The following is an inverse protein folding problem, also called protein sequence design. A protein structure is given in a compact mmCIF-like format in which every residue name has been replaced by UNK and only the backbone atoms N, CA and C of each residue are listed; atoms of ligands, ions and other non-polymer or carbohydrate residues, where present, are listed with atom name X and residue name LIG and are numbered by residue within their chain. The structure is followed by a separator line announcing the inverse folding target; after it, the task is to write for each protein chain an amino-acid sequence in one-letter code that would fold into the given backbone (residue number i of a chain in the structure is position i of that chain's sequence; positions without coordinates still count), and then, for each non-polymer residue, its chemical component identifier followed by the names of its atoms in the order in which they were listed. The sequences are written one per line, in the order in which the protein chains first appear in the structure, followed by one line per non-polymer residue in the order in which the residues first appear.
data_IF_866835206890
#
_entry.id   IF_866835206890
#
_cell.length_a   1.000
_cell.length_b   1.000
_cell.length_c   1.000
_cell.angle_alpha   90.00
_cell.angle_beta   90.00
_cell.angle_gamma   90.00
#
_symmetry.space_group_name_H-M   'P 1'
#
loop_
_entity.id
_entity.type
_entity.pdbx_description
1 polymer ?
#
# COMPACT_ATOMS: atom_id res chain seq x y z
N UNK A 1 -40.16 123.04 -18.35
CA UNK A 1 -40.91 121.69 -18.78
C UNK A 1 -40.53 120.31 -17.93
N UNK A 2 -41.98 120.03 -17.38
CA UNK A 2 -41.74 119.07 -16.22
C UNK A 2 -42.38 118.03 -17.02
N UNK A 3 -41.07 116.85 -16.92
CA UNK A 3 -41.31 115.63 -17.23
C UNK A 3 -42.19 114.63 -16.53
N UNK A 4 -43.22 113.87 -17.09
CA UNK A 4 -44.24 113.51 -16.46
C UNK A 4 -43.48 112.22 -14.99
N UNK A 5 -44.59 112.12 -14.15
CA UNK A 5 -44.56 111.39 -13.54
C UNK A 5 -45.44 110.11 -13.85
N UNK A 6 -44.85 109.05 -14.30
CA UNK A 6 -45.85 107.39 -14.72
C UNK A 6 -46.71 107.39 -13.32
N UNK A 7 -48.20 106.62 -13.87
CA UNK A 7 -49.25 106.31 -13.25
C UNK A 7 -49.15 105.95 -11.91
N UNK A 8 -49.76 106.34 -11.11
CA UNK A 8 -49.92 105.51 -9.77
C UNK A 8 -50.94 104.87 -10.12
N UNK A 9 -50.78 103.34 -9.94
CA UNK A 9 -51.65 102.43 -10.32
C UNK A 9 -53.19 101.78 -10.04
N UNK A 10 -53.80 101.40 -10.35
CA UNK A 10 -55.40 101.35 -10.17
C UNK A 10 -55.73 101.17 -8.56
N UNK A 11 -56.57 102.02 -7.94
CA UNK A 11 -57.07 101.97 -6.24
C UNK A 11 -58.16 101.02 -6.19
N UNK A 12 -58.40 100.08 -5.51
CA UNK A 12 -58.82 98.85 -5.47
C UNK A 12 -59.81 99.20 -4.37
N UNK A 13 -60.85 98.59 -4.33
CA UNK A 13 -62.22 99.11 -3.13
C UNK A 13 -61.84 98.19 -2.02
N UNK A 14 -62.18 98.48 -0.60
CA UNK A 14 -62.16 97.98 0.56
C UNK A 14 -62.33 96.43 0.47
N UNK A 15 -63.81 96.51 0.36
CA UNK A 15 -64.22 95.09 -0.03
C UNK A 15 -63.10 93.92 -1.37
N UNK A 16 -63.25 94.63 -1.99
CA UNK A 16 -61.24 93.70 -2.83
C UNK A 16 -60.34 93.59 -2.01
N UNK A 17 -60.09 93.95 -1.53
CA UNK A 17 -59.34 94.27 -0.65
C UNK A 17 -59.32 93.29 0.35
N UNK A 18 -60.32 93.29 1.31
CA UNK A 18 -61.02 92.19 1.98
C UNK A 18 -60.69 90.26 1.18
N UNK A 19 -61.43 90.37 0.30
CA UNK A 19 -61.64 89.15 -0.82
C UNK A 19 -60.24 89.22 -1.16
N UNK A 20 -59.09 89.45 -2.10
CA UNK A 20 -57.85 89.24 -1.74
C UNK A 20 -56.88 88.76 -0.24
N UNK A 21 -57.00 89.23 1.01
CA UNK A 21 -56.59 89.20 2.06
C UNK A 21 -57.17 87.59 2.53
N UNK A 22 -58.22 87.44 1.92
CA UNK A 22 -58.91 86.00 2.37
C UNK A 22 -58.58 85.25 1.46
N UNK A 23 -58.49 85.28 0.34
CA UNK A 23 -57.95 84.37 -0.56
C UNK A 23 -56.62 83.85 -0.41
N UNK A 24 -55.48 84.76 -0.14
CA UNK A 24 -54.08 84.63 0.50
C UNK A 24 -54.29 84.01 1.50
N UNK A 25 -54.95 84.18 2.70
CA UNK A 25 -55.25 83.15 3.85
C UNK A 25 -55.89 81.82 3.21
N UNK A 26 -56.70 81.82 2.77
CA UNK A 26 -57.13 80.08 1.99
C UNK A 26 -55.77 79.75 1.32
N UNK A 27 -55.26 80.15 0.13
CA UNK A 27 -54.12 79.77 -0.70
C UNK A 27 -53.21 78.96 0.31
N UNK A 28 -52.65 80.46 1.35
CA UNK A 28 -51.40 79.55 2.17
C UNK A 28 -52.06 78.80 3.31
N UNK A 29 -53.02 78.92 3.59
CA UNK A 29 -54.07 77.18 4.25
C UNK A 29 -53.52 75.65 3.51
N UNK A 30 -53.83 75.79 2.13
CA UNK A 30 -54.28 75.16 1.36
C UNK A 30 -52.62 74.44 1.10
N UNK A 31 -51.89 75.28 0.94
CA UNK A 31 -50.39 75.33 0.66
C UNK A 31 -49.40 74.56 1.79
N UNK A 32 -50.10 75.01 3.04
CA UNK A 32 -49.28 74.61 4.60
C UNK A 32 -49.98 72.99 4.46
N UNK A 33 -50.86 73.13 4.37
CA UNK A 33 -51.65 71.69 4.42
C UNK A 33 -51.17 70.35 3.65
N UNK A 34 -51.42 70.88 2.01
CA UNK A 34 -49.74 70.51 1.08
C UNK A 34 -48.93 70.13 1.69
N UNK A 35 -47.92 70.87 2.48
CA UNK A 35 -47.02 70.71 2.51
C UNK A 35 -46.93 69.95 4.00
N UNK A 36 -47.15 70.13 4.75
CA UNK A 36 -47.75 69.14 5.85
C UNK A 36 -47.88 67.52 5.36
N UNK A 37 -48.79 67.40 4.66
CA UNK A 37 -49.23 66.03 3.82
C UNK A 37 -47.83 65.37 3.27
N UNK A 38 -47.09 66.31 2.62
CA UNK A 38 -45.78 65.76 1.96
C UNK A 38 -45.00 65.47 2.81
N UNK A 39 -44.66 66.32 4.17
CA UNK A 39 -43.87 66.26 5.47
C UNK A 39 -44.30 64.90 5.91
N UNK A 40 -45.50 64.45 6.02
CA UNK A 40 -45.84 63.31 6.82
C UNK A 40 -45.68 62.04 6.28
N UNK A 41 -45.70 62.21 5.14
CA UNK A 41 -45.40 60.43 4.10
C UNK A 41 -44.20 60.63 3.74
N UNK A 42 -43.12 61.78 3.81
CA UNK A 42 -41.95 61.57 3.95
C UNK A 42 -41.06 60.49 4.99
N UNK A 43 -41.93 61.69 6.10
CA UNK A 43 -41.41 61.06 7.32
C UNK A 43 -41.60 59.42 7.37
N UNK A 44 -43.12 59.14 6.94
CA UNK A 44 -43.01 57.48 6.81
C UNK A 44 -42.06 56.90 6.19
N UNK A 45 -42.28 57.42 4.88
CA UNK A 45 -41.21 56.72 3.99
C UNK A 45 -39.78 56.71 4.25
N UNK A 46 -39.05 57.49 4.80
CA UNK A 46 -37.93 57.44 5.36
C UNK A 46 -38.01 56.43 6.87
N UNK A 47 -38.81 56.42 7.88
CA UNK A 47 -38.93 55.40 8.66
C UNK A 47 -39.04 53.80 8.33
N UNK A 48 -40.09 53.79 7.18
CA UNK A 48 -40.90 52.23 6.67
C UNK A 48 -39.03 51.87 5.74
N UNK A 49 -38.38 53.06 5.06
CA UNK A 49 -36.92 52.61 4.65
C UNK A 49 -35.83 52.59 5.17
N UNK A 50 -35.86 53.14 6.36
CA UNK A 50 -34.41 52.83 7.38
C UNK A 50 -35.30 51.48 8.13
N UNK A 51 -36.24 51.12 8.30
CA UNK A 51 -36.75 50.07 8.82
C UNK A 51 -36.40 48.58 7.86
N UNK A 52 -36.50 49.01 6.73
CA UNK A 52 -36.72 47.69 5.65
C UNK A 52 -34.95 47.72 5.50
N UNK A 53 -34.00 48.79 5.48
CA UNK A 53 -32.65 48.78 5.22
C UNK A 53 -31.98 47.97 6.50
N UNK A 54 -32.45 47.67 7.89
CA UNK A 54 -32.03 47.38 9.19
C UNK A 54 -32.21 45.97 8.81
N UNK A 55 -33.10 45.59 8.71
CA UNK A 55 -33.71 44.54 8.59
C UNK A 55 -32.91 43.41 6.79
N UNK A 56 -33.47 44.17 5.71
CA UNK A 56 -32.28 43.53 4.90
C UNK A 56 -31.21 43.15 5.61
N UNK A 57 -29.94 44.40 5.99
CA UNK A 57 -28.59 43.45 6.70
C UNK A 57 -28.49 42.84 7.55
N UNK A 58 -29.39 42.93 8.12
CA UNK A 58 -29.87 41.53 9.40
C UNK A 58 -29.82 40.23 8.72
N UNK A 59 -31.20 40.01 7.65
CA UNK A 59 -30.92 39.21 6.60
C UNK A 59 -29.62 38.94 6.28
N UNK A 60 -29.01 39.47 5.22
CA UNK A 60 -27.95 39.33 4.53
C UNK A 60 -26.97 38.98 5.26
N UNK A 61 -26.72 39.28 6.92
CA UNK A 61 -25.18 39.32 7.61
C UNK A 61 -25.63 37.76 8.02
N UNK A 62 -27.59 37.18 8.38
CA UNK A 62 -27.50 36.01 9.27
C UNK A 62 -27.33 35.61 8.01
N UNK A 63 -27.39 35.36 6.32
CA UNK A 63 -27.21 34.59 5.82
C UNK A 63 -26.11 33.75 5.02
N UNK A 64 -25.40 35.13 5.32
CA UNK A 64 -23.77 34.75 5.25
C UNK A 64 -22.90 34.32 6.05
N UNK A 65 -23.60 34.27 7.46
CA UNK A 65 -23.01 33.57 8.37
C UNK A 65 -23.54 32.19 8.57
N UNK A 66 -24.84 31.83 8.01
CA UNK A 66 -25.25 30.31 7.56
C UNK A 66 -24.31 29.81 6.47
N UNK A 67 -24.02 30.20 5.77
CA UNK A 67 -22.93 30.19 4.52
C UNK A 67 -21.37 29.51 4.55
N UNK A 68 -21.00 30.67 6.08
CA UNK A 68 -19.31 30.77 6.58
C UNK A 68 -19.58 28.91 7.27
N UNK A 69 -20.82 29.25 8.36
CA UNK A 69 -20.49 27.52 8.89
C UNK A 69 -20.78 26.40 8.14
N UNK A 70 -21.82 26.51 6.84
CA UNK A 70 -21.86 25.00 6.19
C UNK A 70 -20.74 24.69 5.29
N UNK A 71 -19.87 25.79 4.82
CA UNK A 71 -18.49 26.14 4.43
C UNK A 71 -17.46 25.00 5.22
N UNK A 72 -17.46 25.96 6.59
CA UNK A 72 -16.67 25.76 7.49
C UNK A 72 -16.70 24.05 8.01
N UNK A 73 -18.20 23.29 7.98
CA UNK A 73 -18.79 22.36 8.25
C UNK A 73 -17.59 21.44 7.17
N UNK A 74 -17.76 21.73 5.54
CA UNK A 74 -17.47 20.74 4.63
C UNK A 74 -16.00 20.68 4.74
N UNK A 75 -15.34 21.96 4.99
CA UNK A 75 -13.64 21.62 5.62
C UNK A 75 -13.28 21.14 6.57
N UNK A 76 -13.83 21.19 7.30
CA UNK A 76 -13.69 20.04 8.88
C UNK A 76 -13.67 18.48 8.46
N UNK A 77 -15.03 18.35 7.56
CA UNK A 77 -15.01 16.99 7.03
C UNK A 77 -14.08 16.63 6.06
N UNK A 78 -13.77 17.64 5.12
CA UNK A 78 -13.01 17.29 4.25
C UNK A 78 -11.32 17.00 4.62
N UNK A 79 -11.10 18.18 5.99
CA UNK A 79 -9.78 17.96 6.98
C UNK A 79 -9.83 16.28 7.16
N UNK A 80 -10.86 16.13 8.16
CA UNK A 80 -10.57 14.94 8.60
C UNK A 80 -10.55 13.55 7.70
N UNK A 81 -11.12 13.44 6.70
CA UNK A 81 -11.13 12.30 5.39
C UNK A 81 -9.70 12.14 4.53
N UNK A 82 -8.87 13.82 4.40
CA UNK A 82 -7.57 13.62 4.34
C UNK A 82 -6.37 12.92 5.18
N UNK A 83 -6.70 13.34 6.81
CA UNK A 83 -6.07 12.86 7.70
C UNK A 83 -6.32 11.61 7.63
N UNK A 84 -7.44 10.86 7.55
CA UNK A 84 -7.45 9.36 7.93
C UNK A 84 -7.18 8.64 5.84
N UNK A 85 -6.98 9.20 4.83
CA UNK A 85 -6.67 9.05 4.27
C UNK A 85 -4.70 8.84 4.12
N UNK A 86 -4.17 10.04 4.71
CA UNK A 86 -3.19 9.91 4.58
C UNK A 86 -2.24 8.95 6.18
N UNK A 87 -3.18 8.37 6.58
CA UNK A 87 -2.77 6.86 7.87
C UNK A 87 -2.94 6.38 7.13
N UNK A 88 -3.99 5.86 5.91
CA UNK A 88 -4.36 4.29 5.30
C UNK A 88 -3.14 4.66 3.92
N UNK A 89 -2.73 5.40 3.68
CA UNK A 89 -1.80 5.73 3.01
C UNK A 89 -0.41 5.18 3.39
N UNK A 90 -0.12 5.57 4.66
CA UNK A 90 0.98 4.82 5.27
C UNK A 90 1.30 3.89 5.99
N UNK A 91 -0.33 3.31 6.57
CA UNK A 91 -0.70 1.89 6.80
C UNK A 91 -0.64 0.98 5.14
N UNK A 92 -0.45 1.33 4.11
CA UNK A 92 -0.51 0.22 2.99
C UNK A 92 0.96 0.42 2.46
N UNK A 93 1.19 2.04 2.58
CA UNK A 93 3.09 1.35 2.52
C UNK A 93 4.05 0.53 2.96
N UNK A 94 3.60 0.04 4.61
CA UNK A 94 4.15 -0.14 5.91
C UNK A 94 3.73 -2.26 5.44
N UNK A 95 2.44 -2.01 4.94
CA UNK A 95 2.29 -3.35 4.40
C UNK A 95 3.01 -3.79 3.14
N UNK A 96 2.89 -2.66 1.86
CA UNK A 96 3.57 -2.84 1.41
C UNK A 96 5.26 -3.31 1.19
N UNK A 97 5.94 -2.59 2.27
CA UNK A 97 7.60 -2.52 2.23
C UNK A 97 7.75 -3.93 3.07
N UNK A 98 6.95 -4.44 4.32
CA UNK A 98 6.59 -5.58 4.49
C UNK A 98 6.81 -6.96 3.69
N UNK A 99 5.70 -6.77 2.83
CA UNK A 99 5.47 -8.22 1.84
C UNK A 99 6.72 -8.10 0.94
N UNK A 100 7.70 -6.57 0.66
CA UNK A 100 8.95 -6.83 -0.07
C UNK A 100 10.04 -7.44 0.41
N UNK A 101 10.22 -6.91 1.76
CA UNK A 101 11.08 -7.49 2.79
C UNK A 101 10.32 -9.04 3.12
N UNK A 102 9.45 -9.60 3.04
CA UNK A 102 8.84 -11.11 2.92
C UNK A 102 9.49 -11.47 1.38
N UNK A 103 9.22 -11.39 0.44
CA UNK A 103 9.93 -11.62 -0.86
C UNK A 103 11.53 -11.69 -0.81
N UNK A 104 12.21 -10.63 -0.32
CA UNK A 104 13.78 -10.73 -0.25
C UNK A 104 14.17 -11.98 0.46
N UNK A 105 13.54 -12.29 1.76
CA UNK A 105 14.01 -12.84 2.45
C UNK A 105 14.43 -14.16 2.04
N UNK A 106 13.37 -14.75 1.10
CA UNK A 106 13.26 -15.87 0.08
C UNK A 106 14.22 -16.66 -0.43
N UNK A 107 15.15 -14.88 -0.70
CA UNK A 107 15.87 -15.43 -2.04
C UNK A 107 17.15 -16.50 -1.31
N UNK A 108 17.75 -16.27 -0.27
CA UNK A 108 18.45 -17.13 0.35
C UNK A 108 18.06 -18.63 0.74
N UNK A 109 16.38 -18.88 0.92
CA UNK A 109 16.67 -20.45 1.27
C UNK A 109 16.66 -20.76 -0.39
N UNK A 110 15.56 -19.79 -1.27
CA UNK A 110 16.33 -20.72 -2.67
C UNK A 110 17.99 -21.34 -3.35
N UNK A 111 18.32 -20.21 -3.20
CA UNK A 111 20.08 -20.11 -3.11
C UNK A 111 20.03 -21.74 -2.38
N UNK A 112 20.50 -21.95 -1.36
CA UNK A 112 20.59 -22.89 -0.89
C UNK A 112 20.21 -24.33 -0.85
N UNK A 113 18.56 -24.36 -1.18
CA UNK A 113 17.79 -25.23 -1.97
C UNK A 113 18.75 -25.24 -3.24
N UNK A 114 18.90 -24.82 -4.27
CA UNK A 114 19.53 -24.97 -5.63
C UNK A 114 20.84 -25.53 -5.43
N UNK A 115 21.58 -24.70 -4.00
CA UNK A 115 23.10 -25.12 -3.96
C UNK A 115 22.93 -26.62 -3.49
N UNK A 116 21.91 -27.06 -2.93
CA UNK A 116 21.84 -28.57 -2.68
C UNK A 116 21.48 -29.33 -3.16
N UNK A 117 20.73 -28.96 -4.51
CA UNK A 117 20.41 -29.69 -5.88
C UNK A 117 21.80 -29.79 -6.50
N UNK A 118 22.44 -28.90 -6.63
CA UNK A 118 23.47 -29.04 -7.72
C UNK A 118 24.70 -29.62 -6.52
N UNK A 119 25.23 -29.93 -5.41
CA UNK A 119 25.62 -30.88 -4.74
C UNK A 119 25.15 -32.19 -4.79
N UNK A 120 23.83 -32.65 -5.20
CA UNK A 120 23.66 -33.72 -5.47
C UNK A 120 23.49 -34.40 -6.65
N UNK A 121 23.58 -33.17 -7.73
CA UNK A 121 23.74 -33.63 -9.48
C UNK A 121 25.02 -33.73 -9.37
N UNK A 122 26.17 -33.64 -8.46
CA UNK A 122 27.75 -33.76 -8.56
C UNK A 122 28.13 -35.06 -7.78
N UNK A 123 27.37 -36.10 -7.45
CA UNK A 123 27.87 -37.26 -6.97
C UNK A 123 28.31 -38.11 -8.23
N UNK A 124 28.35 -39.37 -8.19
CA UNK A 124 29.18 -39.76 -8.51
C UNK A 124 28.66 -41.36 -8.48
N UNK A 125 28.48 -42.05 -10.18
CA UNK A 125 28.23 -43.74 -10.29
C UNK A 125 26.71 -44.35 -9.69
N UNK A 126 26.65 -45.09 -9.11
CA UNK A 126 25.92 -45.53 -7.78
C UNK A 126 25.02 -44.50 -7.19
N UNK A 127 25.69 -43.72 -6.88
CA UNK A 127 25.46 -42.94 -5.86
C UNK A 127 24.61 -41.57 -5.86
N UNK A 128 24.16 -41.38 -7.59
CA UNK A 128 23.67 -40.72 -8.18
C UNK A 128 22.18 -40.95 -7.94
N UNK A 129 21.51 -40.88 -7.04
CA UNK A 129 20.10 -41.39 -7.01
C UNK A 129 18.89 -40.72 -6.98
N UNK A 130 17.49 -40.64 -7.32
CA UNK A 130 16.50 -40.32 -7.37
C UNK A 130 15.89 -40.35 -5.90
N UNK A 131 16.65 -39.76 -4.47
CA UNK A 131 15.89 -40.23 -3.49
C UNK A 131 14.75 -39.06 -2.87
N UNK A 132 13.88 -39.48 -1.46
CA UNK A 132 13.16 -38.74 -1.38
C UNK A 132 13.79 -36.89 -0.63
N UNK A 133 14.97 -36.88 -0.38
CA UNK A 133 15.84 -35.42 -0.10
C UNK A 133 15.60 -34.91 -1.67
N UNK A 134 15.77 -35.48 -2.77
CA UNK A 134 15.93 -34.89 -3.88
C UNK A 134 14.61 -33.94 -4.74
N UNK A 135 13.21 -34.81 -4.09
CA UNK A 135 11.78 -34.93 -4.42
C UNK A 135 11.62 -33.69 -3.10
N UNK A 136 12.12 -33.91 -2.36
CA UNK A 136 11.43 -32.98 -1.09
C UNK A 136 11.91 -31.22 -1.87
N UNK A 137 13.51 -31.42 -1.91
CA UNK A 137 14.39 -30.06 -2.62
C UNK A 137 13.46 -29.44 -3.80
N UNK A 138 12.98 -30.33 -4.61
CA UNK A 138 12.36 -30.05 -5.76
C UNK A 138 10.92 -29.13 -5.59
N UNK A 139 9.88 -29.88 -4.66
CA UNK A 139 9.37 -29.66 -3.97
C UNK A 139 9.70 -27.97 -3.42
N UNK A 140 10.43 -27.99 -2.23
CA UNK A 140 10.98 -26.85 -1.89
C UNK A 140 11.01 -25.22 -2.56
N UNK A 141 12.05 -26.18 -3.84
CA UNK A 141 12.14 -24.96 -4.61
C UNK A 141 10.83 -24.61 -5.60
N UNK A 142 10.13 -25.13 -5.44
CA UNK A 142 8.65 -24.90 -6.27
C UNK A 142 7.49 -24.42 -5.60
N UNK A 143 7.69 -24.57 -3.85
CA UNK A 143 7.23 -24.04 -2.78
C UNK A 143 7.31 -22.63 -2.24
N UNK A 144 9.20 -21.95 -2.50
CA UNK A 144 9.27 -21.20 -2.56
C UNK A 144 9.22 -20.34 -4.00
N UNK A 145 9.02 -20.62 -4.92
CA UNK A 145 8.96 -19.69 -6.11
C UNK A 145 7.21 -19.35 -5.95
N UNK A 146 6.65 -20.48 -6.00
CA UNK A 146 5.08 -20.20 -6.28
C UNK A 146 4.51 -18.75 -4.74
N UNK A 147 5.38 -19.03 -3.85
CA UNK A 147 5.41 -17.37 -2.62
C UNK A 147 5.85 -16.47 -3.05
N UNK A 148 7.06 -16.52 -3.88
CA UNK A 148 7.72 -15.25 -4.37
C UNK A 148 6.65 -14.70 -5.74
N UNK A 149 5.93 -15.13 -6.51
CA UNK A 149 5.34 -15.13 -7.03
C UNK A 149 3.87 -14.42 -6.64
N UNK A 150 3.20 -14.92 -5.56
CA UNK A 150 2.15 -14.58 -4.71
C UNK A 150 2.34 -13.27 -4.03
N UNK A 151 3.59 -12.73 -3.19
CA UNK A 151 3.74 -12.00 -2.79
C UNK A 151 4.61 -10.50 -3.73
N UNK A 152 5.41 -10.84 -5.07
CA UNK A 152 4.75 -10.30 -6.21
C UNK A 152 3.82 -9.43 -6.96
N UNK A 153 2.69 -10.23 -6.76
CA UNK A 153 1.49 -9.98 -7.45
C UNK A 153 0.70 -9.32 -6.21
N UNK A 154 0.66 -9.27 -5.13
CA UNK A 154 -0.13 -8.65 -4.15
C UNK A 154 0.78 -7.07 -3.82
N UNK A 155 2.10 -7.38 -4.02
CA UNK A 155 3.12 -6.11 -4.16
C UNK A 155 2.78 -4.87 -5.34
N UNK A 156 2.44 -5.45 -6.23
CA UNK A 156 2.06 -4.83 -7.69
C UNK A 156 0.39 -4.59 -7.36
N UNK A 157 -0.13 -5.24 -7.08
CA UNK A 157 -1.24 -4.99 -6.69
C UNK A 157 -1.35 -3.07 -5.58
N UNK A 158 -0.46 -3.96 -4.55
CA UNK A 158 -0.51 -2.57 -3.39
C UNK A 158 0.15 -1.00 -3.94
N UNK A 159 1.10 -1.55 -4.97
CA UNK A 159 1.64 0.09 -5.65
C UNK A 159 0.97 0.84 -6.87
N UNK A 160 -0.27 -0.38 -6.90
CA UNK A 160 -1.59 0.21 -8.38
C UNK A 160 -2.60 1.00 -7.07
N UNK A 161 -2.73 0.68 -6.16
CA UNK A 161 -3.71 0.74 -4.91
C UNK A 161 -3.10 2.18 -4.53
N UNK A 162 -1.69 2.52 -4.15
CA UNK A 162 -1.34 3.80 -3.18
C UNK A 162 -1.52 4.84 -4.37
N UNK A 163 -1.07 4.32 -5.82
CA UNK A 163 -1.20 5.72 -6.95
C UNK A 163 -2.79 6.52 -6.85
N UNK A 164 -3.81 5.26 -6.92
CA UNK A 164 -5.34 6.00 -6.93
C UNK A 164 -5.45 6.88 -5.40
N UNK A 165 -4.54 6.17 -4.67
CA UNK A 165 -5.17 6.93 -3.09
C UNK A 165 -4.49 8.11 -3.19
N UNK A 166 -3.24 8.53 -3.96
CA UNK A 166 -2.88 9.36 -4.10
C UNK A 166 -3.19 10.55 -4.82
N UNK A 167 -3.93 9.75 -5.94
CA UNK A 167 -4.81 10.92 -7.05
C UNK A 167 -6.15 11.49 -5.96
N UNK A 168 -6.69 10.39 -5.50
CA UNK A 168 -7.86 10.80 -4.63
C UNK A 168 -7.17 11.89 -3.57
N UNK A 169 -6.19 11.99 -2.63
CA UNK A 169 -5.35 12.68 -2.04
C UNK A 169 -5.67 14.16 -2.51
N UNK A 170 -4.92 14.18 -4.22
CA UNK A 170 -4.98 15.22 -4.80
C UNK A 170 -6.42 16.47 -5.29
N UNK A 171 -7.02 15.42 -5.13
CA UNK A 171 -8.57 15.95 -5.22
C UNK A 171 -9.24 16.92 -4.39
N UNK A 172 -9.22 15.21 -3.14
CA UNK A 172 -9.55 16.24 -2.05
C UNK A 172 -8.59 17.45 -1.56
N UNK A 173 -7.13 17.67 -1.89
CA UNK A 173 -6.98 18.75 -1.28
C UNK A 173 -7.06 19.58 -2.09
N UNK A 174 -7.34 19.92 -3.34
CA UNK A 174 -8.04 20.59 -4.30
C UNK A 174 -9.36 21.23 -3.64
N UNK A 175 -10.02 20.45 -3.47
CA UNK A 175 -11.74 20.30 -2.47
C UNK A 175 -11.20 21.49 -1.52
N UNK A 176 -10.67 21.01 -0.68
CA UNK A 176 -10.41 21.60 0.58
C UNK A 176 -9.80 23.07 0.78
N UNK A 177 -8.75 23.19 -0.09
CA UNK A 177 -7.95 24.47 -0.47
C UNK A 177 -9.26 25.76 -0.85
N UNK A 178 -10.02 24.71 -1.98
CA UNK A 178 -11.26 25.78 -2.06
C UNK A 178 -12.15 26.44 -1.14
N UNK A 179 -12.63 24.83 -0.40
CA UNK A 179 -13.08 25.72 0.97
C UNK A 179 -12.27 26.79 1.59
N UNK A 180 -11.26 26.41 1.53
CA UNK A 180 -10.25 27.48 2.56
C UNK A 180 -10.58 28.94 2.00
N UNK A 181 -10.18 28.77 0.89
CA UNK A 181 -9.88 30.23 0.36
C UNK A 181 -11.31 30.82 0.10
N UNK A 182 -12.34 29.71 0.12
CA UNK A 182 -14.11 30.41 0.16
C UNK A 182 -14.04 31.59 1.36
N UNK A 183 -14.02 30.13 2.91
CA UNK A 183 -14.06 30.59 3.92
C UNK A 183 -13.67 32.03 4.10
N UNK A 184 -11.93 32.60 3.89
CA UNK A 184 -11.69 33.39 4.00
C UNK A 184 -11.61 35.10 3.20
N UNK A 185 -12.93 34.55 2.12
CA UNK A 185 -13.68 35.69 1.00
C UNK A 185 -14.81 35.74 2.71
N UNK A 186 -15.66 34.60 2.34
CA UNK A 186 -16.91 34.88 3.36
C UNK A 186 -16.43 35.45 4.71
N UNK A 187 -15.51 35.54 5.28
CA UNK A 187 -14.98 35.79 6.54
C UNK A 187 -14.97 37.35 6.97
N UNK A 188 -13.97 37.71 5.73
CA UNK A 188 -13.94 39.11 5.13
C UNK A 188 -14.82 39.80 4.52
N UNK A 189 -15.58 39.30 4.26
CA UNK A 189 -17.07 40.10 3.83
C UNK A 189 -18.12 40.02 5.15
N UNK A 190 -18.34 39.19 6.19
CA UNK A 190 -18.88 39.42 7.30
C UNK A 190 -18.24 40.04 8.31
N UNK A 191 -16.71 40.58 7.92
CA UNK A 191 -16.30 41.64 8.46
C UNK A 191 -16.47 43.07 8.67
N UNK A 192 -16.78 43.12 6.91
CA UNK A 192 -17.97 44.18 6.43
C UNK A 192 -18.79 45.32 7.27
N UNK A 193 -18.11 46.50 7.66
CA UNK A 193 -19.20 47.53 7.79
C UNK A 193 -19.43 48.67 7.50
N UNK A 194 -20.29 49.75 7.59
CA UNK A 194 -20.98 51.11 6.93
C UNK A 194 -19.27 51.61 7.56
N UNK A 195 -18.46 51.68 8.41
CA UNK A 195 -17.77 52.31 8.32
C UNK A 195 -15.99 52.10 7.61
N UNK A 196 -16.34 50.50 7.07
CA UNK A 196 -15.06 49.95 6.46
C UNK A 196 -14.27 51.02 5.45
N UNK A 197 -13.33 51.12 4.83
CA UNK A 197 -12.63 52.44 4.15
C UNK A 197 -12.89 52.34 2.41
N UNK A 198 -13.12 50.52 2.29
CA UNK A 198 -13.19 50.15 0.87
C UNK A 198 -14.77 49.68 0.41
N UNK A 199 -15.84 50.13 1.18
CA UNK A 199 -16.93 49.91 0.71
C UNK A 199 -17.35 50.81 -0.49
N UNK A 200 -17.86 50.45 -1.58
CA UNK A 200 -18.40 51.11 -2.87
C UNK A 200 -19.78 50.62 -3.72
N UNK A 201 -20.54 51.37 -4.39
CA UNK A 201 -21.32 50.75 -5.23
C UNK A 201 -20.62 50.38 -6.55
N UNK A 202 -21.25 48.89 -6.32
CA UNK A 202 -20.52 48.44 -7.62
C UNK A 202 -21.47 48.12 -8.75
N UNK A 203 -20.66 48.09 -10.15
CA UNK A 203 -21.40 48.04 -11.44
C UNK A 203 -22.22 46.66 -11.69
N UNK A 204 -23.30 46.45 -12.15
CA UNK A 204 -24.08 44.57 -11.97
C UNK A 204 -23.83 43.92 -10.61
N UNK A 205 -24.27 44.59 -9.48
CA UNK A 205 -23.69 43.65 -8.59
C UNK A 205 -24.83 42.47 -8.20
N UNK A 206 -25.52 42.11 -9.30
CA UNK A 206 -26.44 40.81 -9.15
C UNK A 206 -26.00 39.96 -10.19
N UNK A 207 -25.13 40.61 -10.96
CA UNK A 207 -24.13 39.21 -11.93
C UNK A 207 -23.77 37.96 -11.71
N UNK A 208 -23.69 37.31 -12.09
CA UNK A 208 -23.85 35.66 -11.93
C UNK A 208 -22.64 35.76 -12.86
N UNK A 209 -21.16 35.29 -12.48
CA UNK A 209 -19.96 34.66 -13.45
C UNK A 209 -20.53 33.80 -14.21
N UNK A 210 -19.99 33.68 -15.48
CA UNK A 210 -19.92 32.52 -16.38
C UNK A 210 -19.20 31.23 -15.64
N UNK A 211 -19.43 30.06 -15.99
CA UNK A 211 -19.17 29.01 -15.30
C UNK A 211 -19.34 28.78 -13.95
N UNK A 212 -20.53 29.29 -13.00
CA UNK A 212 -20.85 29.25 -11.61
C UNK A 212 -21.84 28.32 -11.38
N UNK A 213 -20.77 27.77 -10.16
CA UNK A 213 -22.10 26.01 -10.29
C UNK A 213 -22.99 27.22 -8.89
N UNK A 214 -24.36 26.11 -9.01
CA UNK A 214 -25.18 25.48 -7.88
C UNK A 214 -24.79 25.66 -7.25
N UNK A 215 -25.41 25.95 -5.61
CA UNK A 215 -25.40 25.11 -4.11
C UNK A 215 -25.46 23.78 -3.88
N UNK A 216 -26.68 23.00 -5.15
CA UNK A 216 -26.98 21.81 -5.07
C UNK A 216 -25.45 20.95 -5.68
N UNK A 217 -24.72 21.35 -6.96
CA UNK A 217 -23.40 20.80 -7.58
C UNK A 217 -22.06 21.21 -6.60
N UNK A 218 -22.45 21.77 -5.82
CA UNK A 218 -20.99 22.61 -4.96
C UNK A 218 -20.93 21.38 -4.15
N UNK A 219 -22.24 21.09 -3.13
CA UNK A 219 -22.50 20.42 -1.84
C UNK A 219 -22.07 18.47 -2.89
N UNK A 220 -22.55 18.46 -3.95
CA UNK A 220 -22.80 17.35 -4.53
C UNK A 220 -21.17 16.77 -4.69
N UNK A 221 -20.51 17.74 -4.92
CA UNK A 221 -18.92 17.83 -5.43
C UNK A 221 -18.31 17.56 -4.21
N UNK A 222 -18.31 18.08 -2.96
CA UNK A 222 -17.57 17.61 -1.71
C UNK A 222 -18.07 16.31 -1.32
N UNK A 223 -19.22 16.07 -1.70
CA UNK A 223 -19.84 14.70 -1.23
C UNK A 223 -19.26 14.01 -2.10
N UNK A 224 -19.40 13.79 -3.26
CA UNK A 224 -18.57 12.86 -4.26
C UNK A 224 -16.76 12.27 -3.79
N UNK A 225 -16.14 13.89 -4.34
CA UNK A 225 -14.96 13.49 -3.21
C UNK A 225 -14.62 12.52 -2.21
N UNK A 226 -15.41 13.32 -0.99
CA UNK A 226 -15.31 12.13 0.60
C UNK A 226 -15.98 10.91 0.07
N UNK A 227 -17.07 10.79 -0.74
CA UNK A 227 -17.37 9.10 -0.63
C UNK A 227 -16.13 8.74 -1.31
N UNK A 228 -15.87 9.00 -2.63
CA UNK A 228 -14.66 8.18 -3.49
C UNK A 228 -13.85 8.03 -2.58
N UNK A 229 -12.92 8.61 -1.36
CA UNK A 229 -12.07 8.53 -0.89
C UNK A 229 -12.31 7.50 -0.03
N UNK A 230 -13.32 7.45 0.88
CA UNK A 230 -14.13 6.45 1.87
C UNK A 230 -13.98 5.35 0.80
N UNK A 231 -14.31 5.07 -0.11
CA UNK A 231 -14.54 3.54 -0.73
C UNK A 231 -13.18 3.08 -1.45
N UNK A 232 -12.38 4.19 -1.61
CA UNK A 232 -11.25 4.04 -2.16
C UNK A 232 -9.84 3.24 -0.75
N UNK A 233 -10.24 3.94 0.50
CA UNK A 233 -9.51 3.60 1.56
C UNK A 233 -9.60 2.26 2.27
N UNK A 234 -11.28 1.67 1.62
CA UNK A 234 -11.95 0.77 1.89
C UNK A 234 -11.41 -0.32 1.55
N UNK A 235 -11.65 -0.19 0.79
CA UNK A 235 -10.69 -1.59 -0.74
C UNK A 235 -9.21 -1.58 -0.53
N UNK A 236 -8.75 -0.23 0.14
CA UNK A 236 -6.81 -0.63 0.18
C UNK A 236 -6.83 -1.46 1.55
N UNK A 237 -7.88 -1.15 2.74
CA UNK A 237 -7.85 -1.65 3.89
C UNK A 237 -7.63 -3.11 3.78
N UNK A 238 -9.11 -3.64 2.65
CA UNK A 238 -9.56 -5.11 2.49
C UNK A 238 -8.02 -5.54 1.80
N UNK A 239 -6.88 -4.76 0.73
CA UNK A 239 -6.06 -5.19 0.45
C UNK A 239 -5.28 -5.32 1.43
N UNK A 240 -4.81 -4.70 2.37
CA UNK A 240 -3.72 -4.80 3.47
C UNK A 240 -4.00 -5.97 4.06
N UNK A 241 -5.28 -6.34 4.59
CA UNK A 241 -5.31 -7.74 5.07
C UNK A 241 -5.37 -9.21 4.32
N UNK A 242 -5.96 -8.82 3.03
CA UNK A 242 -5.16 -9.91 2.04
C UNK A 242 -4.18 -10.37 2.05
N UNK A 243 -3.14 -8.83 1.76
CA UNK A 243 -1.67 -9.46 1.85
C UNK A 243 -1.07 -9.72 3.71
N UNK A 244 -1.62 -9.57 4.48
CA UNK A 244 -1.30 -10.03 5.80
C UNK A 244 -1.45 -11.54 5.93
N UNK A 245 -2.39 -12.05 5.15
CA UNK A 245 -3.24 -13.40 5.30
C UNK A 245 -2.52 -14.32 3.77
N UNK A 246 -1.95 -13.72 3.24
CA UNK A 246 -1.16 -13.98 2.08
C UNK A 246 0.71 -14.35 2.64
N UNK A 247 1.21 -13.06 3.36
CA UNK A 247 2.29 -13.68 4.13
C UNK A 247 2.18 -14.53 5.26
N UNK A 248 1.46 -14.62 5.95
CA UNK A 248 1.25 -16.26 6.92
C UNK A 248 0.88 -17.22 6.15
N UNK A 249 0.12 -17.47 5.15
CA UNK A 249 0.01 -18.63 4.37
C UNK A 249 1.34 -18.73 4.01
N UNK A 250 2.08 -18.24 3.05
CA UNK A 250 3.11 -18.59 2.68
C UNK A 250 4.23 -18.84 3.80
N UNK A 251 4.17 -18.17 4.94
CA UNK A 251 5.30 -18.63 5.67
C UNK A 251 4.64 -19.91 6.11
N UNK A 252 3.80 -20.49 6.53
CA UNK A 252 3.28 -21.54 7.09
C UNK A 252 3.50 -22.53 6.23
N UNK A 253 3.53 -22.44 4.83
CA UNK A 253 3.37 -23.44 3.98
C UNK A 253 4.87 -23.47 3.53
N UNK A 254 5.90 -23.02 3.65
CA UNK A 254 7.56 -22.90 3.81
C UNK A 254 8.18 -23.68 5.18
N UNK A 255 7.70 -23.20 6.26
CA UNK A 255 7.39 -23.97 7.55
C UNK A 255 7.47 -25.44 6.99
N UNK A 256 6.30 -26.13 6.85
CA UNK A 256 5.81 -27.38 6.47
C UNK A 256 6.52 -27.84 5.45
N UNK A 257 6.86 -27.05 4.39
CA UNK A 257 8.23 -27.68 3.32
C UNK A 257 9.48 -27.58 3.84
N UNK A 258 9.49 -27.03 4.59
CA UNK A 258 11.16 -27.11 5.35
C UNK A 258 11.32 -28.10 6.59
N UNK A 259 10.48 -28.55 7.46
CA UNK A 259 10.22 -29.49 8.20
C UNK A 259 10.06 -31.16 7.59
N UNK A 260 9.61 -30.93 5.93
CA UNK A 260 9.55 -32.59 5.25
C UNK A 260 10.66 -32.47 4.90
N UNK A 261 11.49 -31.51 4.08
CA UNK A 261 12.59 -31.55 3.75
C UNK A 261 13.43 -32.05 4.92
N UNK A 262 13.74 -31.21 5.94
CA UNK A 262 14.80 -31.53 7.05
C UNK A 262 14.45 -32.89 7.38
N UNK A 263 13.08 -33.15 7.38
CA UNK A 263 13.12 -34.89 7.85
C UNK A 263 13.34 -35.92 6.58
N UNK A 264 13.52 -35.72 5.59
CA UNK A 264 13.88 -36.67 4.50
C UNK A 264 15.77 -36.39 4.90
N UNK A 265 16.28 -35.39 5.08
CA UNK A 265 17.73 -35.27 4.93
C UNK A 265 17.98 -35.95 6.47
N UNK A 266 17.09 -36.03 7.78
CA UNK A 266 17.75 -36.92 8.95
C UNK A 266 17.43 -38.22 8.69
N UNK A 267 16.43 -38.65 7.66
CA UNK A 267 16.29 -40.40 7.24
C UNK A 267 17.07 -40.62 6.58
N UNK A 268 18.09 -39.87 5.47
CA UNK A 268 18.88 -40.23 4.56
C UNK A 268 20.26 -40.50 5.16
N UNK A 269 20.28 -39.67 6.08
CA UNK A 269 21.75 -39.41 6.70
C UNK A 269 21.66 -40.94 6.94
N UNK A 270 20.95 -41.25 8.10
CA UNK A 270 21.13 -42.34 9.05
C UNK A 270 21.04 -43.59 8.30
N UNK A 271 20.51 -43.92 6.77
CA UNK A 271 20.74 -44.65 6.26
C UNK A 271 22.16 -44.73 5.53
N UNK A 272 22.65 -43.81 5.15
CA UNK A 272 23.87 -43.36 4.85
C UNK A 272 24.87 -44.00 5.68
N UNK A 273 24.86 -43.19 7.47
CA UNK A 273 25.72 -43.85 8.52
C UNK A 273 25.21 -45.25 8.35
N UNK A 274 24.64 -45.84 8.52
CA UNK A 274 24.32 -47.41 8.58
C UNK A 274 24.68 -48.01 7.44
N UNK A 275 24.90 -47.55 6.08
CA UNK A 275 25.26 -48.29 4.64
C UNK A 275 27.30 -48.46 5.20
N UNK A 276 27.89 -47.34 5.97
CA UNK A 276 28.94 -46.83 5.92
C UNK A 276 29.85 -47.63 7.06
N UNK A 277 29.01 -47.65 7.51
CA UNK A 277 29.33 -48.82 9.14
C UNK A 277 29.30 -50.18 9.07
N UNK A 278 28.44 -50.38 7.89
CA UNK A 278 28.32 -51.92 7.45
C UNK A 278 29.51 -52.29 6.40
N UNK A 279 29.44 -51.07 5.95
CA UNK A 279 31.04 -51.32 4.96
C UNK A 279 32.48 -51.38 5.22
N UNK A 280 32.56 -50.67 6.14
CA UNK A 280 33.68 -50.22 7.14
C UNK A 280 33.91 -51.58 7.67
N UNK A 281 32.78 -52.25 8.68
CA UNK A 281 32.71 -54.00 9.30
C UNK A 281 33.29 -54.99 8.32
N UNK A 282 32.61 -55.10 7.03
CA UNK A 282 32.93 -56.27 6.30
C UNK A 282 34.16 -55.80 5.59
N UNK A 283 34.88 -54.20 5.38
CA UNK A 283 36.19 -54.05 4.70
C UNK A 283 37.43 -54.85 5.75
N UNK A 284 37.26 -54.39 7.58
CA UNK A 284 37.61 -55.10 8.36
C UNK A 284 37.96 -56.77 8.35
N UNK A 285 36.72 -57.52 7.69
CA UNK A 285 36.93 -58.87 8.36
C UNK A 285 37.31 -59.12 6.75
N UNK A 286 37.14 -59.20 5.50
CA UNK A 286 37.84 -59.34 4.55
C UNK A 286 39.64 -59.30 4.57
N UNK A 287 39.56 -57.85 5.30
CA UNK A 287 41.25 -57.98 5.28
C UNK A 287 41.68 -58.92 6.55
N UNK A 288 41.00 -59.57 7.34
CA UNK A 288 41.59 -60.52 8.07
C UNK A 288 41.30 -61.65 7.72
N UNK A 289 39.94 -62.10 6.53
CA UNK A 289 40.07 -63.30 5.39
C UNK A 289 41.72 -63.51 4.71
N UNK A 290 42.00 -62.34 4.21
CA UNK A 290 43.18 -62.24 3.16
C UNK A 290 44.55 -62.40 3.76
N UNK A 291 44.50 -62.46 5.17
CA UNK A 291 45.40 -62.45 5.73
C UNK A 291 45.77 -63.80 6.03
N UNK A 292 44.37 -64.75 6.48
CA UNK A 292 44.53 -66.14 6.94
C UNK A 292 44.51 -66.67 5.57
N UNK A 293 44.04 -66.49 4.63
CA UNK A 293 44.55 -67.36 3.21
C UNK A 293 45.79 -66.87 2.77
N UNK A 294 46.38 -65.84 3.22
CA UNK A 294 47.90 -65.67 3.18
C UNK A 294 48.76 -66.97 3.81
N UNK A 295 48.07 -66.81 4.71
CA UNK A 295 48.73 -67.64 6.01
C UNK A 295 48.88 -69.11 5.46
N UNK A 296 47.57 -69.06 5.00
CA UNK A 296 47.30 -71.17 4.37
C UNK A 296 48.00 -71.44 3.18
N UNK A 297 48.21 -70.04 2.03
CA UNK A 297 49.23 -70.23 0.80
C UNK A 297 50.51 -70.15 1.39
N UNK A 298 51.40 -69.76 2.76
CA UNK A 298 52.15 -70.51 3.18
C UNK A 298 52.77 -71.57 3.33
N UNK A 299 51.93 -72.17 4.16
CA UNK A 299 51.49 -73.35 4.79
C UNK A 299 51.45 -74.22 4.10
N UNK A 300 50.62 -74.36 2.80
CA UNK A 300 50.85 -75.20 1.62
C UNK A 300 51.87 -75.27 0.82
N UNK A 301 52.65 -74.20 0.10
CA UNK A 301 54.06 -73.69 -0.32
C UNK A 301 55.22 -75.14 0.45
N UNK A 302 54.84 -74.60 1.52
CA UNK A 302 55.98 -75.30 2.65
C UNK A 302 55.93 -76.60 2.78
N UNK A 303 54.41 -77.34 2.60
CA UNK A 303 54.50 -78.75 2.87
C UNK A 303 54.58 -79.08 1.12
N UNK A 304 54.37 -78.60 0.22
CA UNK A 304 54.43 -78.75 -0.88
C UNK A 304 56.21 -79.07 -1.49
N UNK A 305 56.69 -78.16 -0.56
CA UNK A 305 58.45 -78.61 -0.54
C UNK A 305 58.84 -79.69 0.12
N UNK A 306 58.27 -79.77 1.48
CA UNK A 306 58.69 -81.16 2.28
C UNK A 306 58.07 -82.58 1.45
N UNK A 307 57.08 -82.36 0.73
CA UNK A 307 56.60 -83.31 -0.06
C UNK A 307 57.67 -83.76 -1.59
N UNK A 308 58.01 -82.57 -1.94
CA UNK A 308 59.12 -82.52 -3.07
C UNK A 308 60.52 -83.11 -2.25
N UNK A 309 60.47 -82.73 -1.35
CA UNK A 309 61.80 -83.34 -0.89
C UNK A 309 62.24 -84.92 -0.38
N UNK A 310 60.82 -85.38 0.23
CA UNK A 310 60.72 -86.53 0.52
C UNK A 310 60.52 -87.26 -1.26
N UNK A 311 59.86 -86.89 -1.93
CA UNK A 311 59.87 -87.61 -3.35
C UNK A 311 61.78 -87.32 -4.29
N UNK A 312 62.22 -86.40 -4.18
CA UNK A 312 63.61 -86.51 -4.68
C UNK A 312 64.24 -87.35 -4.11
N UNK A 313 64.42 -87.54 -2.73
CA UNK A 313 64.66 -88.63 -1.76
C UNK A 313 64.65 -90.03 -2.18
N UNK A 314 63.08 -90.42 -2.60
CA UNK A 314 63.18 -91.80 -2.96
C UNK A 314 63.58 -91.73 -4.87
N UNK A 315 63.63 -90.68 -5.37
CA UNK A 315 64.27 -90.56 -6.46
C UNK A 315 65.78 -91.02 -7.17
N UNK A 316 66.36 -90.18 -5.59
CA UNK A 316 67.73 -90.72 -5.80
C UNK A 316 68.29 -91.90 -5.09
N UNK A 317 67.10 -92.65 -3.95
CA UNK A 317 67.36 -94.13 -3.15
C UNK A 317 67.07 -94.84 -4.91
N UNK A 318 66.02 -94.57 -5.64
CA UNK A 318 65.81 -95.68 -6.62
C UNK A 318 66.72 -95.26 -7.66
N UNK A 319 67.39 -94.24 -7.95
CA UNK A 319 68.76 -94.20 -9.05
C UNK A 319 69.91 -94.67 -8.47
N UNK A 320 70.37 -94.74 -6.81
CA UNK A 320 71.48 -95.10 -6.32
C UNK A 320 71.31 -96.78 -6.34
N UNK A 321 70.41 -97.34 -6.54
CA UNK A 321 70.09 -98.86 -6.89
C UNK A 321 70.34 -99.13 -8.19
N UNK A 322 70.26 -98.40 -9.41
CA UNK A 322 71.03 -99.11 -10.39
C UNK A 322 72.38 -99.25 -10.50
N UNK A 323 72.94 -98.81 -9.57
CA UNK A 323 74.03 -99.22 -9.56
C UNK A 323 74.97 -100.10 -8.91
N UNK A 324 73.81 -100.99 -8.76
CA UNK A 324 74.65 -102.25 -8.25
C UNK A 324 75.37 -103.04 -8.83
N UNK A 325 76.18 -104.31 -8.47
CA UNK A 325 77.01 -104.71 -9.48
C UNK A 325 76.44 -106.34 -9.91
N UNK A 326 76.41 -106.53 -10.22
CA UNK A 326 76.08 -108.27 -10.82
C UNK A 326 74.80 -108.75 -10.73
N UNK A 327 74.85 -109.87 -9.76
CA UNK A 327 73.33 -110.64 -9.53
C UNK A 327 72.36 -109.24 -8.62
N UNK A 328 73.52 -108.41 -7.84
CA UNK A 328 72.31 -107.88 -7.09
C UNK A 328 71.81 -106.93 -7.39
N UNK A 329 71.86 -106.61 -8.65
CA UNK A 329 70.49 -105.93 -10.10
C UNK A 329 69.20 -106.21 -9.94
N UNK A 330 68.63 -106.72 -8.87
CA UNK A 330 67.30 -107.49 -9.11
C UNK A 330 66.48 -106.18 -8.79
N UNK A 331 64.88 -106.74 -9.45
CA UNK A 331 63.87 -105.79 -9.62
C UNK A 331 63.09 -106.24 -8.44
N UNK A 332 63.44 -105.70 -7.04
CA UNK A 332 62.40 -106.18 -5.95
C UNK A 332 61.85 -104.62 -5.68
N UNK A 333 60.87 -104.83 -5.23
CA UNK A 333 59.81 -103.99 -4.84
C UNK A 333 60.61 -102.79 -3.48
N UNK A 334 60.11 -101.49 -3.56
CA UNK A 334 60.67 -100.40 -2.59
C UNK A 334 59.06 -99.59 -2.01
#
# INVERSE_FOLDING_TARGET
MATLSLKPSQRFRLPDWHTNAQLLSTNAELKRDASHQIRQEARVLRNDTNNQTIWDEHDNRTRLAERVDTVNRWKEMLDKCLTDLDAEIDALTQMKESAEQNLQAKNLPLDVAIECLTLRDSRRDIDVVKDPVEEELHKEVEVIDATKKALQQKISQSFEKLCLLQEVRQQLNSDHRGKVETLDIDRGCLSLNLKSPNISLKINPTRVPDGSSTLQQWDEFSRFNKNRAEAEMKEATELREAIALTIAETNNELEAQRVATEFAFRKRLREMEKAYSELKWQEKNTLEEIAELQEDIQHLEEDLRRKLLNLKLCHTRLESRTYRPNVELCRDQV
#
